data_IF_430515040089
#
_entry.id   IF_430515040089
#
_cell.length_a   1.000
_cell.length_b   1.000
_cell.length_c   1.000
_cell.angle_alpha   90.00
_cell.angle_beta   90.00
_cell.angle_gamma   90.00
#
_symmetry.space_group_name_H-M   'P 1'
#
loop_
_entity.id
_entity.type
_entity.pdbx_description
1 polymer ?
#
# COMPACT_ATOMS: atom_id res chain seq x y z
N UNK A 1 -2.52 -4.61 -33.47
CA UNK A 1 -2.32 -4.47 -32.14
C UNK A 1 -2.70 -5.66 -31.32
N UNK A 2 -1.58 -5.58 -30.94
CA UNK A 2 -2.22 -6.80 -29.66
C UNK A 2 -1.41 -6.73 -28.68
N UNK A 3 -2.86 -6.39 -27.24
CA UNK A 3 -2.37 -5.74 -25.90
C UNK A 3 -2.73 -6.83 -25.44
N UNK A 4 -2.23 -8.08 -25.38
CA UNK A 4 -3.08 -9.23 -25.40
C UNK A 4 -1.42 -10.25 -24.19
N UNK A 5 -0.24 -9.63 -23.67
CA UNK A 5 0.38 -10.13 -22.79
C UNK A 5 0.89 -9.54 -21.89
N UNK A 6 0.59 -8.50 -21.64
CA UNK A 6 1.02 -7.86 -20.41
C UNK A 6 1.11 -8.54 -19.13
N UNK A 7 0.52 -9.40 -18.85
CA UNK A 7 0.75 -10.16 -17.34
C UNK A 7 1.57 -11.55 -17.52
N UNK A 8 1.65 -12.22 -18.80
CA UNK A 8 2.87 -13.08 -18.55
C UNK A 8 4.33 -13.19 -18.60
N UNK A 9 4.81 -11.78 -18.57
CA UNK A 9 5.91 -11.33 -18.24
C UNK A 9 6.35 -11.64 -16.66
N UNK A 10 5.59 -12.08 -15.63
CA UNK A 10 6.38 -12.46 -14.20
C UNK A 10 5.28 -13.33 -13.73
N UNK A 11 6.24 -14.64 -14.30
CA UNK A 11 5.77 -16.06 -13.53
C UNK A 11 5.41 -16.30 -11.98
N UNK A 12 5.76 -15.35 -11.21
CA UNK A 12 5.73 -15.37 -9.65
C UNK A 12 5.34 -13.96 -8.94
N UNK A 13 4.55 -13.96 -7.95
CA UNK A 13 4.77 -12.63 -7.14
C UNK A 13 6.32 -11.89 -6.66
N UNK A 14 7.17 -13.33 -6.27
CA UNK A 14 8.22 -12.20 -6.26
C UNK A 14 9.24 -12.02 -7.01
N UNK A 15 9.17 -12.26 -8.33
CA UNK A 15 9.53 -11.83 -9.81
C UNK A 15 8.83 -10.25 -10.30
N UNK A 16 7.27 -10.39 -9.76
CA UNK A 16 6.56 -9.36 -10.10
C UNK A 16 7.86 -8.14 -8.90
N UNK A 17 7.70 -8.41 -7.51
CA UNK A 17 7.99 -7.26 -6.99
C UNK A 17 9.45 -6.93 -7.04
N UNK A 18 9.96 -7.90 -7.74
CA UNK A 18 11.71 -7.49 -7.82
C UNK A 18 11.96 -6.58 -8.64
N UNK A 19 10.78 -6.44 -9.84
CA UNK A 19 10.78 -5.95 -10.84
C UNK A 19 10.14 -4.07 -10.28
N UNK A 20 8.97 -4.24 -9.49
CA UNK A 20 8.80 -3.19 -8.65
C UNK A 20 10.06 -2.45 -8.12
N UNK A 21 10.58 -3.23 -7.80
CA UNK A 21 11.69 -2.53 -6.66
C UNK A 21 12.91 -1.68 -7.66
N UNK A 22 13.20 -2.26 -9.12
CA UNK A 22 13.86 -2.11 -9.75
C UNK A 22 13.24 -1.00 -10.78
N UNK A 23 11.49 -0.71 -10.68
CA UNK A 23 11.78 0.72 -11.09
C UNK A 23 10.99 0.39 -12.40
N UNK A 24 10.36 -0.86 -12.53
CA UNK A 24 9.96 -1.33 -13.54
C UNK A 24 8.18 -0.87 -13.47
N UNK A 25 7.74 0.25 -14.50
CA UNK A 25 6.73 0.56 -14.23
C UNK A 25 5.42 -0.23 -14.76
N UNK A 26 5.55 -0.78 -15.75
CA UNK A 26 4.74 -1.74 -16.39
C UNK A 26 4.07 -3.51 -14.94
N UNK A 27 5.38 -3.47 -14.18
CA UNK A 27 5.29 -4.31 -12.74
C UNK A 27 4.25 -3.93 -12.03
N UNK A 28 4.72 -2.57 -11.68
CA UNK A 28 3.81 -1.29 -10.50
C UNK A 28 2.55 -1.48 -11.24
N UNK A 29 2.39 -0.82 -12.61
CA UNK A 29 0.92 -1.21 -12.82
C UNK A 29 0.21 -2.69 -12.86
N UNK A 30 1.00 -3.96 -13.11
CA UNK A 30 0.18 -4.85 -12.61
C UNK A 30 -0.37 -5.45 -11.57
N UNK A 31 0.54 -4.91 -10.63
CA UNK A 31 0.24 -5.35 -8.92
C UNK A 31 -0.97 -4.34 -8.41
N UNK A 32 -0.90 -2.72 -9.43
CA UNK A 32 -1.84 -1.89 -8.95
C UNK A 32 -3.54 -2.71 -9.64
N UNK A 33 -3.54 -3.09 -10.75
CA UNK A 33 -4.76 -3.54 -11.65
C UNK A 33 -5.10 -4.42 -10.51
N UNK A 34 -3.90 -5.94 -10.31
CA UNK A 34 -3.95 -6.56 -9.50
C UNK A 34 -5.14 -6.70 -8.23
N UNK A 35 -4.25 -5.53 -7.55
CA UNK A 35 -4.66 -5.11 -5.93
C UNK A 35 -5.68 -4.44 -5.40
N UNK A 36 -5.66 -3.82 -6.23
CA UNK A 36 -6.07 -2.39 -6.27
C UNK A 36 -7.85 -2.66 -5.70
N UNK A 37 -9.03 -3.85 -6.40
CA UNK A 37 -9.95 -3.69 -6.16
C UNK A 37 -10.55 -4.92 -5.11
N UNK A 38 -9.16 -5.51 -4.60
CA UNK A 38 -8.96 -6.58 -3.54
C UNK A 38 -9.05 -5.62 -1.91
N UNK A 39 -8.22 -4.13 -2.20
CA UNK A 39 -7.52 -3.19 -1.58
C UNK A 39 -9.20 -2.83 -1.34
N UNK A 40 -9.62 -1.96 -2.24
CA UNK A 40 -11.08 -1.66 -1.97
C UNK A 40 -12.26 -2.16 -1.10
N UNK A 41 -12.32 -3.25 -1.60
CA UNK A 41 -13.72 -4.57 -1.18
C UNK A 41 -13.14 -4.67 0.28
N UNK A 42 -11.69 -4.54 0.50
CA UNK A 42 -11.55 -4.91 2.33
C UNK A 42 -11.07 -3.70 2.91
N UNK A 43 -11.20 -2.51 2.04
CA UNK A 43 -11.33 -0.92 3.28
C UNK A 43 -12.42 -0.72 3.17
N UNK A 44 -13.84 -1.44 2.34
CA UNK A 44 -15.16 -1.18 2.80
C UNK A 44 -15.64 -2.17 3.40
N UNK A 45 -15.09 -2.94 4.33
CA UNK A 45 -15.45 -3.74 5.33
C UNK A 45 -14.78 -3.18 6.37
N UNK A 46 -14.02 -2.04 6.73
CA UNK A 46 -13.37 -1.42 7.78
C UNK A 46 -13.92 -0.12 7.57
N UNK A 47 -14.37 0.59 6.95
CA UNK A 47 -15.10 2.16 6.81
C UNK A 47 -15.91 2.12 5.93
N UNK A 48 -17.26 2.77 6.18
CA UNK A 48 -18.40 3.15 5.18
C UNK A 48 -17.44 4.32 3.82
N UNK A 49 -16.61 5.25 4.78
CA UNK A 49 -16.04 6.22 3.40
C UNK A 49 -15.17 6.02 2.75
N UNK A 50 -15.89 5.60 1.21
CA UNK A 50 -15.22 5.59 -0.12
C UNK A 50 -14.27 6.33 -0.55
N UNK A 51 -14.81 7.58 -0.24
CA UNK A 51 -13.08 8.80 -0.44
C UNK A 51 -12.26 8.02 0.17
N UNK A 52 -12.52 7.96 2.11
CA UNK A 52 -10.58 7.54 2.51
C UNK A 52 -10.39 6.56 2.39
N UNK A 53 -11.32 5.59 1.98
CA UNK A 53 -10.32 4.45 1.04
C UNK A 53 -9.92 4.49 0.09
N UNK A 54 -10.18 5.25 -0.96
CA UNK A 54 -9.28 5.56 -2.14
C UNK A 54 -7.83 6.39 -2.05
N UNK A 55 -8.40 7.01 -0.77
CA UNK A 55 -7.16 8.12 -0.88
C UNK A 55 -5.95 6.95 0.24
N UNK A 56 -6.32 6.36 0.66
CA UNK A 56 -5.41 5.24 1.64
C UNK A 56 -4.75 4.18 0.37
N UNK A 57 -5.20 3.81 -0.44
CA UNK A 57 -5.10 2.76 -1.50
C UNK A 57 -3.76 3.57 -2.22
N UNK A 58 -4.63 5.02 -2.51
CA UNK A 58 -3.76 5.52 -3.47
C UNK A 58 -2.25 5.91 -2.87
N UNK A 59 -2.18 6.25 -1.30
CA UNK A 59 -1.20 6.86 -0.55
C UNK A 59 -0.36 5.76 -0.31
N UNK A 60 -1.03 4.38 0.00
CA UNK A 60 0.12 2.93 -0.09
C UNK A 60 0.99 2.62 -1.24
N UNK A 61 -0.24 2.77 -2.32
CA UNK A 61 0.88 2.70 -3.74
C UNK A 61 1.85 3.74 -4.02
N UNK A 62 1.31 4.68 -3.51
CA UNK A 62 2.33 6.25 -4.02
C UNK A 62 3.92 5.87 -2.75
N UNK A 63 3.59 5.49 -1.41
CA UNK A 63 4.28 4.84 -0.62
C UNK A 63 5.31 3.73 -1.06
N UNK A 64 4.59 2.70 -1.63
CA UNK A 64 5.23 1.55 -2.67
C UNK A 64 6.46 2.29 -3.59
N UNK A 65 5.82 2.91 -5.00
CA UNK A 65 6.82 3.42 -5.70
C UNK A 65 8.13 4.47 -4.90
N UNK A 66 7.53 5.18 -4.28
CA UNK A 66 8.41 6.84 -3.41
C UNK A 66 9.40 5.00 -2.94
N UNK A 67 9.37 4.04 -1.80
CA UNK A 67 10.22 3.26 -1.17
C UNK A 67 10.74 2.29 -1.78
N UNK A 68 10.48 1.91 -3.29
CA UNK A 68 10.91 0.78 -4.28
C UNK A 68 12.49 0.38 -3.59
N UNK A 69 12.74 1.14 -3.37
CA UNK A 69 14.50 0.61 -3.55
C UNK A 69 14.89 -0.04 -2.42
N UNK A 70 14.30 0.58 -1.42
CA UNK A 70 14.62 -0.06 0.65
C UNK A 70 13.08 -0.98 0.60
N UNK A 71 12.34 -1.08 -0.39
CA UNK A 71 11.28 -3.13 0.05
C UNK A 71 12.21 -4.28 0.29
N UNK A 72 11.89 -5.18 1.11
CA UNK A 72 12.05 -6.01 1.51
C UNK A 72 12.41 -7.00 0.16
N UNK A 73 13.51 -7.81 0.36
CA UNK A 73 13.37 -8.47 -1.31
C UNK A 73 12.76 -9.66 -0.89
N UNK A 74 12.88 -10.61 -0.06
CA UNK A 74 11.37 -11.57 0.22
C UNK A 74 10.47 -11.13 0.61
N UNK A 75 9.55 -10.70 -0.07
CA UNK A 75 8.13 -10.74 0.31
C UNK A 75 7.19 -11.90 0.04
N UNK A 76 7.07 -12.40 1.30
CA UNK A 76 6.23 -13.85 1.80
C UNK A 76 4.63 -13.38 0.66
N UNK A 77 4.22 -12.73 0.72
CA UNK A 77 2.92 -12.15 -0.48
C UNK A 77 2.78 -10.79 -0.50
N UNK A 78 2.53 -10.24 -1.71
CA UNK A 78 2.31 -8.70 -1.95
C UNK A 78 0.90 -8.50 -0.93
N UNK A 79 -0.08 -9.13 -1.17
CA UNK A 79 -1.75 -9.12 -0.82
C UNK A 79 -1.13 -8.77 0.43
N UNK A 80 -0.77 -9.55 1.69
CA UNK A 80 -0.69 -9.06 3.13
C UNK A 80 0.33 -8.28 3.06
N UNK A 81 1.43 -7.55 2.49
CA UNK A 81 1.92 -6.47 2.44
C UNK A 81 0.62 -5.13 2.37
N UNK A 82 0.01 -5.11 1.17
CA UNK A 82 -0.81 -4.19 0.71
C UNK A 82 -2.03 -3.93 2.25
N UNK A 83 -2.59 -5.15 2.62
CA UNK A 83 -4.08 -4.88 3.34
C UNK A 83 -3.28 -4.25 4.78
N UNK A 84 -2.01 -4.92 5.24
CA UNK A 84 -1.36 -4.49 6.42
C UNK A 84 -0.99 -2.86 6.28
N UNK A 85 -0.79 -2.51 5.32
CA UNK A 85 -0.28 -0.88 4.75
C UNK A 85 -1.89 -0.35 4.70
N UNK A 86 -2.91 -0.71 4.01
CA UNK A 86 -4.05 0.00 4.10
C UNK A 86 -4.79 -0.18 5.35
N UNK A 87 -4.69 -1.47 6.22
CA UNK A 87 -5.15 -1.06 7.56
C UNK A 87 -4.40 -0.17 8.58
N UNK A 88 -3.45 0.20 8.49
CA UNK A 88 -2.91 1.18 9.04
C UNK A 88 -3.18 2.58 8.91
N UNK A 89 -2.80 2.88 7.34
CA UNK A 89 -3.69 4.19 7.12
C UNK A 89 -4.86 4.69 7.25
N UNK A 90 -5.85 3.59 7.19
CA UNK A 90 -7.32 3.81 7.60
C UNK A 90 -7.24 4.33 9.09
N UNK A 91 -6.77 3.13 9.82
CA UNK A 91 -6.88 3.61 11.48
C UNK A 91 -5.72 4.76 11.63
N UNK A 92 -4.95 4.95 10.81
CA UNK A 92 -3.76 6.41 11.59
C UNK A 92 -4.44 7.63 11.15
N UNK A 93 -5.68 7.73 10.22
CA UNK A 93 -6.78 8.54 9.48
C UNK A 93 -7.79 8.85 10.74
N UNK A 94 -8.77 7.61 10.72
CA UNK A 94 -9.82 7.26 12.03
C UNK A 94 -9.16 7.86 13.45
N UNK A 95 -7.85 7.37 13.71
CA UNK A 95 -7.63 7.77 14.96
C UNK A 95 -6.94 9.45 15.25
N UNK A 96 -6.71 10.00 13.94
CA UNK A 96 -6.36 11.92 13.63
C UNK A 96 -7.92 12.46 13.72
N UNK A 97 -9.23 11.68 12.89
CA UNK A 97 -10.25 12.42 13.32
C UNK A 97 -11.29 11.56 13.98
N UNK A 98 -11.14 11.19 15.26
CA UNK A 98 -12.05 10.95 16.23
C UNK A 98 -13.83 10.98 16.15
N UNK A 99 -14.12 11.48 15.23
CA UNK A 99 -15.66 11.92 15.17
C UNK A 99 -16.33 10.90 14.56
N UNK A 100 -16.01 10.15 13.93
CA UNK A 100 -16.77 9.15 13.45
C UNK A 100 -16.31 7.29 13.73
N UNK A 101 -16.93 6.85 14.23
CA UNK A 101 -16.59 5.55 14.24
C UNK A 101 -15.50 4.21 15.05
N UNK A 102 -16.31 3.77 15.98
CA UNK A 102 -15.14 2.38 16.90
C UNK A 102 -15.36 1.59 15.36
N UNK A 103 -13.80 1.15 15.11
CA UNK A 103 -13.40 -0.02 14.38
C UNK A 103 -13.41 -1.25 15.43
N UNK A 104 -14.75 -1.55 15.38
CA UNK A 104 -15.21 -3.14 16.19
C UNK A 104 -14.50 -4.11 15.42
N UNK A 105 -13.98 -4.43 16.09
CA UNK A 105 -12.71 -5.88 15.91
C UNK A 105 -13.07 -6.57 14.55
N UNK A 106 -12.04 -6.58 13.86
CA UNK A 106 -11.90 -7.62 13.29
C UNK A 106 -10.16 -7.89 13.31
N UNK A 107 -9.86 -8.87 14.22
CA UNK A 107 -8.89 -9.78 14.77
C UNK A 107 -9.05 -10.65 13.55
N UNK A 108 -8.56 -11.05 12.51
CA UNK A 108 -8.40 -11.57 11.28
C UNK A 108 -7.63 -12.50 11.76
N UNK A 109 -7.47 -14.18 12.21
CA UNK A 109 -6.42 -14.78 12.59
C UNK A 109 -5.50 -15.07 11.25
N UNK A 110 -5.84 -14.96 10.31
CA UNK A 110 -4.52 -15.52 9.49
C UNK A 110 -3.45 -13.41 8.90
N UNK A 111 -4.08 -12.69 9.97
CA UNK A 111 -2.78 -11.68 9.44
C UNK A 111 -1.92 -11.75 10.74
N UNK A 112 -1.42 -13.30 10.90
CA UNK A 112 -0.37 -13.45 11.89
C UNK A 112 0.65 -12.06 12.01
N UNK A 113 0.69 -11.50 13.18
CA UNK A 113 2.22 -10.44 13.37
C UNK A 113 3.75 -10.62 12.57
N UNK A 114 3.52 -11.28 11.79
CA UNK A 114 5.41 -11.44 11.40
C UNK A 114 5.94 -10.05 11.14
N UNK A 115 6.28 -10.27 12.10
CA UNK A 115 7.72 -9.10 12.61
C UNK A 115 7.68 -7.78 11.50
N UNK A 116 7.77 -7.06 11.85
CA UNK A 116 8.66 -5.64 11.27
C UNK A 116 9.63 -5.68 12.12
N UNK A 117 10.94 -6.78 11.66
CA UNK A 117 12.31 -6.77 11.96
C UNK A 117 12.84 -7.19 10.87
N UNK A 118 13.78 -6.90 10.08
CA UNK A 118 14.05 -5.36 10.44
C UNK A 118 14.43 -4.35 9.19
N UNK A 119 14.81 -3.33 9.97
CA UNK A 119 15.26 -2.04 9.17
C UNK A 119 14.47 -0.81 8.83
N UNK A 120 14.28 -0.14 9.75
CA UNK A 120 13.84 1.24 9.90
C UNK A 120 13.31 1.88 8.81
N UNK A 121 12.03 2.47 9.90
CA UNK A 121 11.51 4.11 9.61
C UNK A 121 10.82 4.61 8.24
N UNK A 122 9.67 4.32 7.91
CA UNK A 122 9.45 5.38 6.87
C UNK A 122 9.21 6.90 7.86
N UNK A 123 9.99 7.56 7.36
CA UNK A 123 10.50 8.90 7.59
C UNK A 123 9.40 9.50 7.21
N UNK A 124 8.37 9.92 8.16
CA UNK A 124 7.44 11.21 8.36
C UNK A 124 8.13 12.56 8.21
N UNK A 125 8.62 12.65 6.88
CA UNK A 125 9.82 13.82 6.79
C UNK A 125 9.81 14.55 5.63
N UNK A 126 8.49 14.69 4.59
CA UNK A 126 8.43 15.58 3.56
C UNK A 126 6.73 16.52 3.89
N UNK A 127 6.73 17.31 4.97
CA UNK A 127 6.42 18.39 5.26
C UNK A 127 6.46 19.40 5.86
N UNK A 128 7.61 19.88 5.94
CA UNK A 128 7.69 21.45 6.41
C UNK A 128 8.46 22.26 5.86
N UNK A 129 7.39 23.01 5.06
CA UNK A 129 7.83 24.14 4.13
C UNK A 129 8.67 24.37 3.51
N UNK A 130 8.10 23.91 2.20
CA UNK A 130 8.82 24.77 0.70
C UNK A 130 7.45 25.89 0.84
N UNK A 131 8.92 26.95 0.27
CA UNK A 131 7.69 28.03 -0.01
C UNK A 131 6.87 29.35 0.95
N UNK A 132 7.93 29.83 1.45
CA UNK A 132 7.70 31.16 1.49
C UNK A 132 9.04 32.15 1.73
N UNK A 133 9.31 32.02 -0.08
CA UNK A 133 10.58 32.91 -0.76
C UNK A 133 9.70 34.47 -0.55
N UNK A 134 10.76 35.07 -0.64
CA UNK A 134 10.20 36.75 -0.78
C UNK A 134 9.90 37.82 0.08
N UNK A 135 10.06 38.40 0.19
CA UNK A 135 10.24 39.17 1.73
C UNK A 135 11.60 40.09 2.60
#
# INVERSE_FOLDING_TARGET
MNTTDSFGKWCTEQQLWGAVRQGDEHAFTVVFERYHGILYNYGSKLTADTALIEDAIQDVFIDIWRLRAGLTENISSIKFYLYRALRRRIRVTLEKYPSAQEISGLSDPDISPLSFSDSETILIETESNHLRKKG
#
